data_IF_114870016659
#
_entry.id   IF_114870016659
#
_cell.length_a   1.000
_cell.length_b   1.000
_cell.length_c   1.000
_cell.angle_alpha   90.00
_cell.angle_beta   90.00
_cell.angle_gamma   90.00
#
_symmetry.space_group_name_H-M   'P 1'
#
loop_
_entity.id
_entity.type
_entity.pdbx_description
1 polymer ?
#
# COMPACT_ATOMS: atom_id res chain seq x y z
N UNK A 1 -21.86 2.76 54.17
CA UNK A 1 -20.46 1.52 53.76
C UNK A 1 -20.59 1.55 52.43
N UNK A 2 -19.02 1.59 51.53
CA UNK A 2 -18.85 0.99 50.51
C UNK A 2 -18.87 -0.63 50.60
N UNK A 3 -19.38 -1.41 50.29
CA UNK A 3 -19.74 -2.98 50.01
C UNK A 3 -17.66 -3.08 49.34
N UNK A 4 -16.77 -3.78 50.25
CA UNK A 4 -15.79 -4.03 49.12
C UNK A 4 -15.85 -4.82 48.16
N UNK A 5 -15.23 -4.82 47.24
CA UNK A 5 -14.92 -5.41 45.72
C UNK A 5 -14.92 -6.55 45.68
N UNK A 6 -15.38 -7.62 45.44
CA UNK A 6 -15.92 -8.77 45.29
C UNK A 6 -15.06 -9.25 44.05
N UNK A 7 -13.90 -10.26 44.07
CA UNK A 7 -13.14 -10.21 43.05
C UNK A 7 -13.74 -11.56 42.24
N UNK A 8 -14.46 -11.11 41.23
CA UNK A 8 -15.31 -12.23 40.50
C UNK A 8 -14.93 -12.66 39.11
N UNK A 9 -14.04 -13.77 39.42
CA UNK A 9 -12.78 -14.49 38.03
C UNK A 9 -14.28 -14.76 36.66
N UNK A 10 -15.25 -14.63 37.22
CA UNK A 10 -16.01 -15.29 35.74
C UNK A 10 -16.61 -14.14 35.17
N UNK A 11 -16.84 -12.92 35.66
CA UNK A 11 -17.48 -12.08 35.00
C UNK A 11 -16.78 -11.69 33.60
N UNK A 12 -17.66 -11.37 32.66
CA UNK A 12 -17.37 -11.04 31.10
C UNK A 12 -16.05 -9.63 31.39
N UNK A 13 -14.76 -9.76 30.33
CA UNK A 13 -14.08 -8.61 30.89
C UNK A 13 -14.62 -7.50 30.09
N UNK A 14 -14.69 -6.10 30.64
CA UNK A 14 -15.09 -4.93 30.50
C UNK A 14 -14.64 -4.00 29.87
N UNK A 15 -14.81 -4.20 28.16
CA UNK A 15 -13.73 -3.15 27.34
C UNK A 15 -14.37 -1.51 27.64
N UNK A 16 -13.03 -0.58 28.04
CA UNK A 16 -13.26 0.38 27.84
C UNK A 16 -12.94 0.93 27.36
N UNK A 17 -13.90 1.51 26.35
CA UNK A 17 -12.91 2.64 24.81
C UNK A 17 -12.91 3.85 25.51
N UNK A 18 -13.07 4.81 26.76
CA UNK A 18 -12.95 6.20 27.21
C UNK A 18 -11.23 6.41 27.17
N UNK A 19 -11.37 7.65 26.76
CA UNK A 19 -9.61 8.15 26.35
C UNK A 19 -9.44 8.54 28.02
N UNK A 20 -8.52 7.61 28.49
CA UNK A 20 -7.89 7.39 29.77
C UNK A 20 -6.96 8.96 29.67
N UNK A 21 -6.23 9.02 29.09
CA UNK A 21 -5.18 9.89 29.14
C UNK A 21 -4.60 10.36 27.69
N UNK A 22 -4.41 12.17 27.54
CA UNK A 22 -3.62 12.68 26.32
C UNK A 22 -2.38 13.34 26.71
N UNK A 23 -1.69 12.69 26.35
CA UNK A 23 -0.25 13.51 25.81
C UNK A 23 0.22 14.31 24.85
N UNK A 24 0.71 15.58 25.33
CA UNK A 24 1.29 16.45 24.56
C UNK A 24 2.98 16.83 24.57
N UNK A 25 3.88 16.02 23.38
CA UNK A 25 4.81 16.48 23.60
C UNK A 25 5.28 17.59 21.67
N UNK A 26 5.93 18.66 22.33
CA UNK A 26 6.71 19.35 21.19
C UNK A 26 7.87 18.98 20.62
N UNK A 27 8.02 18.68 19.71
CA UNK A 27 9.10 18.22 18.86
C UNK A 27 10.36 19.65 18.58
N UNK A 28 11.14 19.62 18.32
CA UNK A 28 12.23 20.54 18.02
C UNK A 28 13.09 20.44 16.97
N UNK A 29 13.29 20.78 15.87
CA UNK A 29 14.42 20.19 14.88
C UNK A 29 15.57 20.33 15.51
N UNK A 30 16.44 18.62 15.23
CA UNK A 30 17.86 18.68 16.16
C UNK A 30 18.73 19.97 15.74
N UNK A 31 18.63 20.53 14.13
CA UNK A 31 19.81 21.44 13.75
C UNK A 31 18.65 21.94 12.56
N UNK A 32 18.36 23.69 13.19
CA UNK A 32 18.25 24.31 12.05
C UNK A 32 18.86 24.38 10.54
N UNK A 33 19.86 24.19 10.64
CA UNK A 33 20.52 24.06 9.51
C UNK A 33 20.42 23.30 8.50
N UNK A 34 19.84 22.03 8.84
CA UNK A 34 19.22 21.10 7.92
C UNK A 34 17.88 21.10 7.82
N UNK A 35 17.39 21.60 6.63
CA UNK A 35 15.86 21.50 6.70
C UNK A 35 15.46 20.25 6.61
N UNK A 36 14.39 20.48 7.66
CA UNK A 36 13.55 18.88 7.84
C UNK A 36 13.97 17.38 8.12
N UNK A 37 15.19 17.16 8.86
CA UNK A 37 15.80 16.26 9.44
C UNK A 37 15.11 16.18 10.70
N UNK A 38 13.73 15.88 11.39
CA UNK A 38 13.18 16.09 12.30
C UNK A 38 13.08 14.43 12.53
N UNK A 39 13.34 13.70 13.83
CA UNK A 39 13.06 12.55 14.75
C UNK A 39 12.07 13.09 15.21
N UNK A 40 10.88 12.00 15.66
CA UNK A 40 9.63 12.13 16.19
C UNK A 40 9.59 10.51 16.78
N UNK A 41 9.80 10.91 18.30
CA UNK A 41 9.43 9.97 18.92
C UNK A 41 8.93 9.68 19.75
N UNK A 42 7.96 8.48 19.63
CA UNK A 42 6.42 8.24 20.21
C UNK A 42 6.63 7.03 21.12
N UNK A 43 6.65 7.61 22.66
CA UNK A 43 6.98 6.61 23.36
C UNK A 43 5.66 6.18 24.32
N UNK A 44 5.26 5.13 24.29
CA UNK A 44 4.21 4.94 25.63
C UNK A 44 5.19 3.83 26.31
N UNK A 45 4.68 4.04 27.71
CA UNK A 45 5.61 2.91 29.06
C UNK A 45 4.37 3.14 29.63
N UNK A 46 3.22 3.01 30.22
CA UNK A 46 2.10 2.56 30.96
C UNK A 46 2.11 1.35 31.42
N UNK A 47 2.50 1.08 33.12
CA UNK A 47 2.06 -0.32 33.36
C UNK A 47 1.09 -0.40 33.77
N UNK A 48 0.78 -2.25 34.00
CA UNK A 48 -0.72 -2.67 33.83
C UNK A 48 -1.93 -2.28 33.14
N UNK A 49 -1.20 -2.22 31.42
CA UNK A 49 -2.31 -2.03 30.63
C UNK A 49 -1.34 -2.87 29.50
N UNK A 50 -2.40 -3.01 28.80
CA UNK A 50 -1.95 -3.93 27.26
C UNK A 50 -2.39 -3.03 26.35
N UNK A 51 -1.57 -3.00 25.08
CA UNK A 51 -1.81 -2.10 23.98
C UNK A 51 -2.18 -3.20 23.07
N UNK A 52 -2.87 -2.41 21.94
CA UNK A 52 -3.53 -3.01 20.67
C UNK A 52 -3.05 -2.55 19.79
N UNK A 53 -1.43 -2.16 19.71
CA UNK A 53 -0.78 -1.36 18.60
C UNK A 53 -1.12 -1.55 16.78
N UNK A 54 -1.62 -2.57 16.52
CA UNK A 54 -2.60 -3.06 15.70
C UNK A 54 -3.63 -2.53 15.12
N UNK A 55 -4.39 -2.23 16.16
CA UNK A 55 -5.31 -0.70 15.91
C UNK A 55 -5.33 0.45 15.65
N UNK A 56 -3.77 0.71 16.25
CA UNK A 56 -3.36 2.02 16.19
C UNK A 56 -3.37 2.81 15.05
N UNK A 57 -3.52 4.18 15.43
CA UNK A 57 -3.50 5.39 13.90
C UNK A 57 -2.92 6.47 14.13
N UNK A 58 -1.73 6.81 12.70
CA UNK A 58 -1.11 8.12 13.37
C UNK A 58 -1.71 9.06 12.85
N UNK A 59 -2.37 10.16 13.17
CA UNK A 59 -3.04 11.16 12.58
C UNK A 59 -2.21 12.27 12.30
N UNK A 60 -2.09 12.95 11.07
CA UNK A 60 -0.87 14.19 10.76
C UNK A 60 -2.04 14.94 10.41
N UNK A 61 -1.43 16.37 10.53
CA UNK A 61 -2.55 17.54 10.11
C UNK A 61 -1.06 18.65 10.11
N UNK A 62 -1.71 19.28 8.59
CA UNK A 62 -0.29 19.87 8.33
C UNK A 62 -1.53 21.28 7.47
N UNK A 63 -0.65 22.49 7.12
CA UNK A 63 -0.82 23.02 6.19
C UNK A 63 -0.20 23.19 5.37
N UNK A 64 -1.07 23.45 3.53
CA UNK A 64 0.08 23.11 2.17
C UNK A 64 0.36 24.66 2.01
N UNK A 65 1.57 24.81 1.86
CA UNK A 65 1.53 26.04 0.83
C UNK A 65 2.41 26.34 -0.35
N UNK A 66 1.48 26.18 -0.93
CA UNK A 66 1.58 26.18 -2.44
C UNK A 66 2.42 27.54 -3.17
N UNK A 67 3.89 26.69 -3.51
CA UNK A 67 4.25 28.02 -4.02
C UNK A 67 4.59 27.88 -5.71
N UNK A 68 3.66 28.91 -6.01
CA UNK A 68 3.10 28.72 -7.29
C UNK A 68 2.08 28.98 -8.20
N UNK A 69 1.16 29.35 -9.00
CA UNK A 69 -0.14 29.28 -9.61
C UNK A 69 -1.26 27.83 -9.92
N UNK A 70 -0.78 26.83 -9.12
CA UNK A 70 -0.99 25.19 -9.76
C UNK A 70 -2.14 25.42 -8.63
N UNK A 71 -3.01 23.97 -9.34
CA UNK A 71 -3.58 23.34 -8.01
C UNK A 71 -3.43 22.47 -7.84
N UNK A 72 -2.85 22.36 -6.51
CA UNK A 72 -2.72 20.87 -5.37
C UNK A 72 -3.18 20.26 -5.30
N UNK A 73 -3.46 18.83 -5.01
CA UNK A 73 -4.39 17.78 -4.75
C UNK A 73 -3.20 16.78 -4.14
N UNK A 74 -3.79 16.34 -3.21
CA UNK A 74 -3.46 15.03 -2.35
C UNK A 74 -3.40 14.07 -3.17
N UNK A 75 -2.45 13.14 -3.13
CA UNK A 75 -2.07 11.97 -3.64
C UNK A 75 -2.61 11.01 -2.70
N UNK A 76 -2.94 10.23 -3.19
CA UNK A 76 -3.17 8.32 -2.16
C UNK A 76 -1.25 8.62 -1.25
N UNK A 77 -1.77 7.88 -0.26
CA UNK A 77 -0.71 7.93 0.69
C UNK A 77 1.06 8.93 0.90
N UNK A 78 -0.19 9.81 0.04
CA UNK A 78 1.00 11.65 0.54
C UNK A 78 1.29 11.78 1.65
N UNK A 79 1.14 10.99 2.63
CA UNK A 79 1.27 11.28 4.47
C UNK A 79 2.50 10.04 4.66
N UNK A 80 2.64 9.27 3.70
CA UNK A 80 4.26 7.89 3.93
C UNK A 80 5.08 8.84 3.56
N UNK A 81 4.61 9.86 2.80
CA UNK A 81 6.23 10.25 1.82
C UNK A 81 6.60 11.27 2.63
N UNK A 82 5.95 11.84 3.48
CA UNK A 82 6.49 12.88 4.62
C UNK A 82 7.67 11.96 5.68
N UNK A 83 8.21 10.79 5.93
CA UNK A 83 8.75 10.35 6.32
C UNK A 83 10.09 9.47 5.42
N UNK A 84 11.44 9.06 5.82
CA UNK A 84 12.04 8.38 5.32
C UNK A 84 12.34 7.38 5.84
N UNK A 85 11.96 6.57 7.04
CA UNK A 85 12.31 5.68 7.88
C UNK A 85 11.58 5.55 8.98
N UNK A 86 10.83 4.65 9.19
CA UNK A 86 9.51 3.80 10.49
C UNK A 86 10.48 3.08 11.20
N UNK A 87 10.91 3.06 12.45
CA UNK A 87 11.27 2.15 13.88
C UNK A 87 10.44 2.10 14.37
N UNK A 88 10.19 0.49 14.83
CA UNK A 88 9.58 0.46 15.82
C UNK A 88 10.33 -0.28 16.94
N UNK A 89 10.17 -0.20 17.79
CA UNK A 89 10.87 -0.61 19.06
C UNK A 89 9.72 -1.66 19.86
N UNK A 90 9.45 -2.59 20.24
CA UNK A 90 8.70 -3.15 21.42
C UNK A 90 10.31 -4.62 22.23
N UNK A 91 8.93 -4.64 23.46
CA UNK A 91 9.62 -4.94 24.50
C UNK A 91 10.15 -6.27 24.18
N UNK A 92 9.38 -6.83 23.12
CA UNK A 92 9.43 -8.32 22.71
C UNK A 92 9.99 -8.37 21.14
N UNK A 93 10.48 -7.68 20.69
CA UNK A 93 10.45 -7.34 19.29
C UNK A 93 12.05 -6.55 18.97
N UNK A 94 12.84 -6.88 18.24
CA UNK A 94 14.23 -6.07 17.95
C UNK A 94 13.88 -5.63 16.67
N UNK A 95 14.00 -4.14 16.88
CA UNK A 95 14.09 -3.34 15.85
C UNK A 95 13.80 -3.84 14.31
N UNK A 96 12.21 -3.15 14.25
CA UNK A 96 11.68 -3.32 12.57
C UNK A 96 11.77 -1.53 12.05
N UNK A 97 12.59 -1.43 10.98
CA UNK A 97 13.08 -0.56 9.98
C UNK A 97 12.08 -1.03 9.03
N UNK A 98 10.96 -0.03 8.53
CA UNK A 98 10.02 -0.15 7.07
C UNK A 98 10.26 1.19 6.23
N UNK A 99 10.63 1.13 5.13
CA UNK A 99 10.47 2.13 4.46
C UNK A 99 8.55 2.26 4.34
N UNK A 100 8.55 3.73 4.33
CA UNK A 100 6.76 3.83 4.32
C UNK A 100 6.44 4.02 2.72
N UNK A 101 6.54 3.24 2.03
CA UNK A 101 5.61 2.17 0.58
C UNK A 101 5.34 1.70 0.52
N UNK A 102 3.88 1.83 1.17
CA UNK A 102 2.86 0.81 0.88
C UNK A 102 1.68 1.21 -0.44
N UNK A 103 1.06 0.58 -1.08
CA UNK A 103 -0.14 1.24 -2.30
C UNK A 103 -1.10 1.78 -1.58
N UNK A 104 -1.57 2.86 -2.57
CA UNK A 104 -2.82 3.42 -2.47
C UNK A 104 -3.82 2.76 -1.12
N UNK A 105 -3.54 3.21 0.25
CA UNK A 105 -4.02 3.06 1.18
C UNK A 105 -4.99 4.46 1.15
N UNK A 106 -6.58 4.68 1.53
CA UNK A 106 -7.24 5.78 1.84
C UNK A 106 -7.93 4.86 3.24
N UNK A 107 -7.50 5.24 4.17
CA UNK A 107 -8.20 4.80 5.56
C UNK A 107 -8.23 6.00 6.46
N UNK A 108 -9.60 6.37 6.90
CA UNK A 108 -10.80 5.07 6.60
C UNK A 108 -11.19 6.10 5.18
N UNK A 109 -10.62 6.99 4.83
CA UNK A 109 -11.27 8.22 3.74
C UNK A 109 -10.07 8.54 3.04
N UNK A 110 -9.42 8.88 1.49
CA UNK A 110 -8.91 9.60 1.11
C UNK A 110 -8.61 10.94 2.07
N UNK A 111 -7.42 11.64 1.83
CA UNK A 111 -6.39 12.73 2.48
C UNK A 111 -7.53 13.65 1.97
N UNK A 112 -8.28 14.77 2.88
CA UNK A 112 -9.06 15.60 2.43
C UNK A 112 -8.09 16.92 2.73
N UNK A 113 -8.30 18.13 1.56
CA UNK A 113 -7.72 19.00 1.31
C UNK A 113 -8.60 19.62 1.84
N UNK A 114 -8.82 20.70 2.65
CA UNK A 114 -9.75 21.70 2.97
C UNK A 114 -9.49 23.32 2.40
N UNK A 115 -10.84 23.85 2.04
CA UNK A 115 -10.33 25.12 1.01
C UNK A 115 -9.58 26.01 2.50
N UNK A 116 -9.31 26.03 3.05
CA UNK A 116 -8.12 26.70 3.86
C UNK A 116 -6.98 26.17 3.84
N UNK A 117 -6.69 25.23 2.99
CA UNK A 117 -4.97 25.05 2.51
C UNK A 117 -5.15 23.49 3.77
N UNK A 118 -5.92 23.79 4.54
CA UNK A 118 -5.18 22.74 5.92
C UNK A 118 -5.65 21.10 5.55
N UNK A 119 -5.05 20.03 5.75
CA UNK A 119 -4.74 18.82 5.65
C UNK A 119 -5.27 18.16 7.13
N UNK A 120 -5.56 16.66 6.93
CA UNK A 120 -5.55 15.88 7.98
C UNK A 120 -5.78 14.36 7.09
N UNK A 121 -4.79 13.67 7.40
CA UNK A 121 -4.69 12.22 6.93
C UNK A 121 -4.03 11.23 8.47
N UNK A 122 -5.12 10.11 7.91
CA UNK A 122 -5.00 8.98 8.54
C UNK A 122 -4.08 7.85 8.25
N UNK A 123 -2.99 7.34 9.09
CA UNK A 123 -2.00 6.16 8.72
C UNK A 123 -2.56 5.21 9.98
N UNK A 124 -3.05 3.90 9.77
CA UNK A 124 -2.72 2.83 9.95
C UNK A 124 -1.61 2.43 10.50
N UNK A 125 -1.07 2.25 11.62
CA UNK A 125 0.18 1.24 12.60
C UNK A 125 -0.02 0.10 11.44
N UNK A 126 -0.79 -0.85 10.80
CA UNK A 126 -0.37 -2.01 10.55
C UNK A 126 -0.31 -1.79 8.76
N UNK A 127 0.06 -0.36 8.89
CA UNK A 127 -0.10 -0.08 6.67
C UNK A 127 1.65 0.07 7.25
N UNK A 128 2.23 0.98 8.34
CA UNK A 128 3.52 1.23 8.40
C UNK A 128 4.00 -0.23 8.62
N UNK A 129 4.28 -0.77 9.73
CA UNK A 129 4.64 -2.24 10.04
C UNK A 129 3.83 -3.29 10.05
N UNK A 130 4.63 -4.37 9.25
CA UNK A 130 4.37 -5.98 8.76
C UNK A 130 3.58 -6.34 10.01
N UNK A 131 4.78 -6.11 11.36
CA UNK A 131 4.27 -7.32 12.20
C UNK A 131 2.86 -6.76 12.47
N UNK A 132 2.38 -6.05 12.69
CA UNK A 132 1.06 -5.68 13.25
C UNK A 132 -0.23 -5.78 12.34
N UNK A 133 0.12 -6.04 10.89
CA UNK A 133 -0.56 -7.05 9.64
C UNK A 133 -0.53 -8.01 10.48
N UNK A 134 0.80 -8.85 10.83
CA UNK A 134 0.68 -10.10 10.78
C UNK A 134 0.31 -10.88 12.05
N UNK A 135 0.46 -9.93 13.77
CA UNK A 135 0.25 -10.59 14.50
C UNK A 135 -0.40 -9.10 15.11
N UNK A 136 -2.18 -9.63 14.96
CA UNK A 136 -2.77 -8.69 15.52
C UNK A 136 -3.12 -9.09 17.28
N UNK A 137 -1.86 -9.42 17.94
CA UNK A 137 -2.03 -9.76 19.62
C UNK A 137 -1.53 -8.02 20.12
N UNK A 138 -2.40 -7.91 20.96
CA UNK A 138 -1.89 -7.42 22.65
C UNK A 138 -0.72 -7.32 23.00
N UNK A 139 0.11 -5.90 23.12
CA UNK A 139 1.46 -6.51 23.50
C UNK A 139 1.30 -5.78 25.33
N UNK A 140 2.40 -6.02 25.93
CA UNK A 140 2.81 -5.08 27.48
C UNK A 140 3.79 -4.97 26.97
N UNK A 141 4.02 -3.59 28.32
CA UNK A 141 5.34 -3.25 28.45
C UNK A 141 5.71 -1.97 27.29
N UNK A 142 7.23 -1.16 27.73
CA UNK A 142 7.26 -0.07 26.61
C UNK A 142 7.34 -0.49 25.42
N UNK A 143 6.66 0.56 24.75
CA UNK A 143 6.63 0.40 23.19
C UNK A 143 7.04 1.67 22.45
N UNK A 144 8.11 1.79 21.67
CA UNK A 144 8.45 3.18 21.03
C UNK A 144 8.45 2.95 19.10
N UNK A 145 7.51 4.10 18.83
CA UNK A 145 7.70 4.12 17.47
C UNK A 145 8.69 5.70 17.45
N UNK A 146 9.52 5.64 16.36
CA UNK A 146 10.25 6.38 15.94
C UNK A 146 9.93 6.99 14.39
N UNK A 147 9.73 7.99 13.92
CA UNK A 147 9.63 8.43 12.59
C UNK A 147 10.77 9.18 12.39
N UNK A 148 11.64 9.18 11.17
CA UNK A 148 12.23 10.28 10.82
C UNK A 148 11.79 11.04 9.48
N UNK A 149 11.51 12.24 9.77
CA UNK A 149 10.97 13.02 8.67
C UNK A 149 11.89 13.26 7.23
N UNK A 150 11.51 13.07 6.03
CA UNK A 150 11.70 13.04 4.93
C UNK A 150 12.30 14.70 4.84
N UNK A 151 14.10 14.46 4.31
CA UNK A 151 14.66 16.01 3.59
C UNK A 151 13.79 16.90 3.05
N UNK A 152 13.36 16.51 2.30
CA UNK A 152 12.45 17.19 1.22
C UNK A 152 10.97 16.50 0.93
N UNK A 153 10.06 16.82 0.94
CA UNK A 153 8.96 16.75 0.15
C UNK A 153 8.72 16.05 -0.92
N UNK A 154 9.86 16.76 -2.20
CA UNK A 154 9.70 16.14 -3.64
C UNK A 154 9.37 15.08 -3.84
N UNK A 155 9.64 13.89 -2.76
CA UNK A 155 9.15 12.36 -2.85
C UNK A 155 7.24 12.16 -2.70
N UNK A 156 6.62 13.45 -1.99
CA UNK A 156 5.32 13.60 -2.62
C UNK A 156 4.39 13.95 -3.38
N UNK A 157 5.88 14.75 -4.48
CA UNK A 157 5.32 15.26 -6.19
C UNK A 157 6.59 13.72 -6.59
N UNK A 158 5.86 12.67 -6.96
CA UNK A 158 6.59 11.64 -8.07
C UNK A 158 5.30 11.70 -9.17
N UNK A 159 6.02 11.95 -10.33
CA UNK A 159 5.07 11.16 -11.37
C UNK A 159 5.75 9.81 -11.01
N UNK A 160 5.41 9.15 -10.94
CA UNK A 160 5.56 7.26 -10.36
C UNK A 160 5.22 6.68 -11.97
N UNK A 161 6.23 6.21 -12.41
CA UNK A 161 6.13 5.33 -13.37
C UNK A 161 6.27 3.94 -12.60
N UNK A 162 5.37 3.33 -12.79
CA UNK A 162 5.34 1.70 -12.32
C UNK A 162 6.09 0.95 -12.40
N UNK A 163 6.78 0.58 -11.70
CA UNK A 163 7.60 -0.85 -11.52
C UNK A 163 7.00 -1.63 -12.13
N UNK A 164 6.05 -2.38 -11.16
CA UNK A 164 4.88 -3.52 -12.14
C UNK A 164 3.45 -3.09 -12.39
N UNK A 165 2.92 -3.47 -12.96
CA UNK A 165 1.49 -3.22 -13.86
C UNK A 165 1.12 -4.83 -13.83
N UNK A 166 -0.31 -5.13 -12.72
CA UNK A 166 -1.18 -6.15 -12.85
C UNK A 166 -2.21 -6.10 -13.29
N UNK A 167 -2.92 -6.33 -14.29
CA UNK A 167 -3.68 -6.71 -15.24
C UNK A 167 -4.46 -7.99 -15.01
N UNK A 168 -6.03 -8.29 -14.62
CA UNK A 168 -7.01 -9.09 -14.33
C UNK A 168 -8.35 -8.55 -15.30
N UNK A 169 -9.03 -9.75 -15.75
CA UNK A 169 -10.07 -9.35 -16.33
C UNK A 169 -11.02 -10.17 -15.34
N UNK A 170 -12.42 -9.64 -14.97
CA UNK A 170 -13.86 -10.30 -15.09
C UNK A 170 -14.94 -9.72 -15.87
N UNK A 171 -15.39 -10.54 -16.32
CA UNK A 171 -16.43 -10.52 -17.27
C UNK A 171 -17.90 -11.03 -16.66
N UNK A 172 -18.86 -10.32 -16.87
CA UNK A 172 -20.17 -10.62 -16.30
C UNK A 172 -20.08 -10.79 -14.80
N UNK A 173 -19.19 -10.80 -13.85
CA UNK A 173 -19.15 -11.36 -11.99
C UNK A 173 -19.90 -9.87 -11.71
N UNK A 174 -20.65 -8.33 -12.15
CA UNK A 174 -20.72 -7.46 -11.47
C UNK A 174 -22.15 -7.58 -11.10
N UNK A 175 -22.55 -7.35 -9.66
CA UNK A 175 -23.46 -7.40 -8.97
C UNK A 175 -24.44 -8.73 -9.31
N UNK A 176 -23.42 -9.95 -9.61
CA UNK A 176 -24.50 -11.03 -9.48
C UNK A 176 -23.48 -11.80 -7.97
N UNK A 177 -24.73 -12.38 -7.17
CA UNK A 177 -23.76 -13.52 -5.75
C UNK A 177 -23.62 -14.34 -6.14
N UNK A 178 -24.12 -14.85 -7.11
CA UNK A 178 -23.59 -16.27 -7.41
C UNK A 178 -22.45 -16.67 -8.15
N UNK A 179 -21.21 -15.57 -8.62
CA UNK A 179 -20.43 -15.48 -9.51
C UNK A 179 -19.03 -15.30 -8.34
N UNK A 180 -18.29 -15.81 -8.61
CA UNK A 180 -17.18 -15.91 -7.54
C UNK A 180 -16.25 -14.85 -8.42
N UNK A 181 -16.47 -13.72 -7.61
CA UNK A 181 -15.39 -12.69 -7.97
C UNK A 181 -13.99 -12.36 -7.85
N UNK A 182 -13.20 -13.99 -7.21
CA UNK A 182 -11.85 -14.19 -6.94
C UNK A 182 -11.30 -14.90 -8.16
N UNK A 183 -12.47 -15.35 -8.86
CA UNK A 183 -11.87 -16.05 -10.04
C UNK A 183 -11.77 -14.65 -11.55
N UNK A 184 -10.15 -14.93 -12.27
CA UNK A 184 -10.59 -14.29 -13.15
C UNK A 184 -10.46 -14.30 -14.38
N UNK A 185 -11.27 -13.96 -15.62
CA UNK A 185 -11.41 -14.26 -16.74
C UNK A 185 -9.71 -14.37 -18.18
N UNK A 186 -9.59 -15.23 -18.52
CA UNK A 186 -8.78 -14.91 -19.27
C UNK A 186 -8.41 -13.95 -20.58
N UNK A 187 -10.30 -13.79 -20.69
CA UNK A 187 -10.62 -12.81 -21.84
C UNK A 187 -10.22 -12.96 -23.35
N UNK A 188 -9.27 -14.35 -23.52
CA UNK A 188 -9.05 -14.83 -24.94
C UNK A 188 -7.79 -13.91 -25.40
N UNK A 189 -7.04 -13.26 -24.71
CA UNK A 189 -6.32 -12.59 -24.76
C UNK A 189 -4.76 -13.82 -25.30
N UNK A 190 -4.23 -12.64 -26.85
CA UNK A 190 -2.82 -13.41 -27.53
C UNK A 190 -2.26 -11.88 -26.88
N UNK A 191 -2.16 -10.89 -25.98
CA UNK A 191 -0.77 -10.78 -26.23
C UNK A 191 -1.18 -9.55 -25.34
N UNK A 192 -0.46 -8.73 -24.44
CA UNK A 192 -0.96 -7.64 -23.63
C UNK A 192 0.55 -7.11 -23.05
N UNK A 193 0.56 -5.82 -23.48
CA UNK A 193 2.24 -4.66 -23.17
C UNK A 193 1.26 -3.52 -23.12
N UNK A 194 2.09 -2.80 -21.93
CA UNK A 194 2.46 -1.23 -21.71
C UNK A 194 3.30 -0.76 -22.82
N UNK A 195 2.53 0.51 -22.87
CA UNK A 195 3.16 1.61 -23.45
C UNK A 195 3.23 2.33 -22.66
N UNK A 196 4.82 3.14 -22.07
CA UNK A 196 5.12 3.78 -21.42
C UNK A 196 5.78 4.87 -22.03
N UNK A 197 5.68 6.29 -22.46
CA UNK A 197 6.12 7.24 -23.00
C UNK A 197 6.74 6.80 -24.27
N UNK A 198 6.34 5.63 -25.18
CA UNK A 198 6.45 5.42 -26.55
C UNK A 198 7.22 4.23 -26.24
N UNK A 199 7.92 3.90 -24.90
CA UNK A 199 8.55 2.10 -24.92
C UNK A 199 7.43 1.36 -24.38
N UNK A 200 7.27 0.46 -25.36
CA UNK A 200 6.54 -0.66 -24.73
C UNK A 200 7.16 -2.53 -23.87
N UNK A 201 6.77 -2.73 -22.86
CA UNK A 201 6.82 -3.51 -21.63
C UNK A 201 5.30 -4.64 -21.76
N UNK A 202 5.97 -5.93 -21.86
CA UNK A 202 7.26 -6.36 -21.79
C UNK A 202 7.30 -6.00 -23.46
N UNK A 203 9.19 -5.78 -23.77
CA UNK A 203 9.32 -5.37 -25.28
C UNK A 203 9.16 -6.78 -26.34
N UNK A 204 9.17 -8.27 -26.00
CA UNK A 204 8.73 -9.11 -26.47
C UNK A 204 7.72 -9.46 -26.58
N UNK A 205 6.83 -9.79 -27.65
CA UNK A 205 5.65 -10.12 -27.36
C UNK A 205 5.16 -11.19 -26.10
N UNK A 206 4.15 -11.42 -25.45
CA UNK A 206 3.45 -12.23 -24.92
C UNK A 206 2.88 -13.44 -25.91
N UNK A 207 3.38 -14.36 -25.82
CA UNK A 207 2.52 -15.73 -26.85
C UNK A 207 1.74 -16.33 -26.06
N UNK A 208 0.44 -16.09 -25.61
CA UNK A 208 -0.73 -16.90 -25.62
C UNK A 208 -2.00 -17.23 -26.32
N UNK A 209 -2.48 -18.07 -25.90
CA UNK A 209 -3.24 -19.09 -26.62
C UNK A 209 -3.77 -20.11 -25.60
N UNK A 210 -4.52 -19.34 -25.20
CA UNK A 210 -5.90 -20.49 -24.13
C UNK A 210 -6.00 -21.71 -24.50
N UNK A 211 -6.71 -21.75 -25.87
CA UNK A 211 -7.13 -23.02 -26.49
C UNK A 211 -6.21 -24.09 -26.57
N UNK A 212 -5.08 -23.68 -26.97
CA UNK A 212 -3.96 -24.57 -26.54
C UNK A 212 -3.03 -24.82 -25.30
N UNK A 213 -3.78 -24.18 -24.08
CA UNK A 213 -3.09 -24.29 -22.83
C UNK A 213 -1.97 -23.73 -22.89
N UNK A 214 -1.69 -22.57 -23.78
CA UNK A 214 -0.48 -22.04 -23.69
C UNK A 214 -0.75 -20.52 -22.62
N UNK A 215 -0.41 -21.00 -21.51
CA UNK A 215 0.19 -19.98 -20.17
C UNK A 215 1.22 -19.76 -19.60
N UNK A 216 2.16 -20.23 -20.64
CA UNK A 216 3.73 -20.13 -19.62
C UNK A 216 4.04 -18.67 -19.56
N UNK A 217 4.02 -18.06 -20.22
CA UNK A 217 4.85 -16.36 -20.35
C UNK A 217 3.83 -15.73 -19.61
N UNK A 218 2.83 -16.18 -19.24
CA UNK A 218 1.72 -15.39 -17.99
C UNK A 218 2.06 -15.54 -16.55
N UNK A 219 2.57 -17.01 -16.74
CA UNK A 219 3.25 -17.61 -15.23
C UNK A 219 4.35 -17.23 -15.20
N UNK A 220 5.33 -17.59 -15.94
CA UNK A 220 6.40 -17.08 -15.75
C UNK A 220 6.62 -15.52 -15.52
N UNK A 221 5.58 -14.63 -15.99
CA UNK A 221 5.75 -13.13 -15.05
C UNK A 221 5.30 -13.23 -13.96
N UNK A 222 4.11 -13.66 -13.66
CA UNK A 222 3.41 -13.69 -12.17
C UNK A 222 4.85 -14.69 -11.37
N UNK A 223 5.11 -15.38 -11.41
CA UNK A 223 5.93 -15.73 -10.09
C UNK A 223 7.29 -14.96 -10.45
N UNK A 224 8.00 -14.92 -11.35
CA UNK A 224 8.80 -13.64 -11.06
C UNK A 224 8.62 -12.52 -10.29
N UNK A 225 7.69 -11.69 -10.39
CA UNK A 225 7.25 -10.80 -10.25
C UNK A 225 7.48 -10.32 -8.15
N UNK A 226 6.90 -12.03 -7.54
CA UNK A 226 7.32 -12.11 -6.59
C UNK A 226 8.85 -11.81 -5.67
N UNK A 227 9.41 -12.48 -6.50
CA UNK A 227 11.01 -12.64 -6.06
C UNK A 227 11.82 -11.12 -6.57
N UNK A 228 11.24 -10.50 -7.55
CA UNK A 228 11.73 -9.20 -8.08
C UNK A 228 11.56 -8.17 -7.08
N UNK A 229 9.95 -7.99 -6.76
CA UNK A 229 9.36 -6.95 -6.26
C UNK A 229 9.89 -7.32 -3.93
N UNK A 230 9.76 -8.01 -3.90
CA UNK A 230 10.43 -8.00 -2.25
C UNK A 230 11.65 -8.78 -2.04
N UNK A 231 12.73 -8.62 -2.93
CA UNK A 231 13.96 -8.61 -2.98
C UNK A 231 14.41 -9.67 -2.54
N UNK A 232 13.21 -11.20 -3.01
CA UNK A 232 13.74 -12.82 -2.12
C UNK A 232 14.52 -13.28 -3.22
N UNK A 233 15.49 -14.36 -2.80
CA UNK A 233 15.86 -15.35 -3.81
C UNK A 233 14.69 -16.07 -4.28
N UNK A 234 13.62 -16.59 -3.36
CA UNK A 234 12.82 -18.05 -4.12
C UNK A 234 11.50 -17.58 -4.45
N UNK A 235 11.39 -17.80 -5.79
CA UNK A 235 10.17 -17.69 -6.27
C UNK A 235 8.87 -17.94 -5.51
N UNK A 236 7.97 -17.42 -5.01
CA UNK A 236 6.82 -17.53 -4.12
C UNK A 236 5.33 -17.52 -5.20
N UNK A 237 4.85 -18.21 -5.37
CA UNK A 237 3.47 -18.46 -5.91
C UNK A 237 2.42 -18.54 -4.88
N UNK A 238 1.30 -17.75 -5.21
CA UNK A 238 0.59 -17.78 -4.49
C UNK A 238 -0.32 -18.54 -4.51
N UNK A 239 -0.86 -19.25 -5.54
CA UNK A 239 -1.01 -20.49 -6.75
C UNK A 239 -0.76 -21.08 -7.33
N UNK A 240 -1.16 -22.32 -7.11
CA UNK A 240 -0.46 -23.68 -8.33
C UNK A 240 -0.92 -23.26 -9.94
N UNK A 241 -0.04 -23.65 -10.96
CA UNK A 241 -0.26 -23.80 -12.11
C UNK A 241 -1.70 -23.83 -12.65
N UNK A 242 -2.42 -24.92 -12.08
CA UNK A 242 -3.64 -25.20 -12.10
C UNK A 242 -4.65 -24.21 -12.09
N UNK A 243 -4.32 -23.86 -10.51
CA UNK A 243 -5.50 -22.81 -9.85
C UNK A 243 -5.26 -21.36 -10.74
N UNK A 244 -3.98 -21.02 -11.07
CA UNK A 244 -3.45 -19.88 -11.94
C UNK A 244 -3.93 -20.11 -12.90
N UNK A 245 -4.66 -20.96 -14.09
CA UNK A 245 -5.32 -21.19 -15.29
C UNK A 245 -7.03 -20.57 -15.53
N UNK A 246 -7.35 -20.58 -13.62
CA UNK A 246 -8.96 -20.59 -13.53
C UNK A 246 -9.03 -19.18 -12.79
N UNK A 247 -7.34 -18.35 -12.78
CA UNK A 247 -7.47 -16.63 -12.37
C UNK A 247 -6.25 -16.69 -12.85
N UNK A 248 -6.32 -16.28 -14.61
CA UNK A 248 -4.72 -15.46 -15.14
C UNK A 248 -4.66 -14.42 -14.41
N UNK A 249 -3.73 -14.23 -14.47
CA UNK A 249 -3.32 -12.68 -13.67
C UNK A 249 -2.21 -12.02 -14.99
N UNK A 250 -2.02 -11.20 -15.33
CA UNK A 250 -1.18 -10.71 -16.30
C UNK A 250 0.00 -9.76 -15.31
N UNK A 251 0.96 -10.28 -15.19
CA UNK A 251 2.42 -8.80 -14.73
C UNK A 251 3.04 -9.11 -16.04
N UNK A 252 3.03 -7.21 -15.88
CA UNK A 252 3.90 -6.21 -16.76
C UNK A 252 4.83 -6.11 -15.92
N UNK A 253 6.51 -6.35 -16.30
CA UNK A 253 7.62 -5.75 -15.79
C UNK A 253 8.11 -4.51 -15.94
N UNK A 254 7.84 -3.40 -15.59
CA UNK A 254 8.49 -2.45 -16.27
C UNK A 254 9.60 -1.75 -15.76
N UNK A 255 10.60 -2.19 -14.87
CA UNK A 255 11.80 -2.07 -13.91
C UNK A 255 12.69 -1.91 -14.57
N UNK A 256 12.92 -2.34 -15.47
CA UNK A 256 14.06 -2.64 -16.03
C UNK A 256 14.69 -1.27 -17.47
N UNK A 257 14.15 -0.49 -16.87
CA UNK A 257 13.85 1.01 -18.06
C UNK A 257 15.57 1.61 -18.08
N UNK A 258 16.02 2.13 -19.14
CA UNK A 258 16.80 2.88 -19.09
C UNK A 258 16.30 4.53 -18.76
N UNK A 259 17.68 4.71 -18.40
CA UNK A 259 17.93 6.35 -17.22
C UNK A 259 17.59 7.31 -18.08
N UNK A 260 16.86 7.57 -18.95
CA UNK A 260 17.22 8.80 -20.12
C UNK A 260 15.77 9.40 -20.09
N UNK A 261 14.85 9.35 -18.93
CA UNK A 261 13.29 9.87 -19.15
C UNK A 261 13.60 11.47 -18.93
N UNK A 262 12.95 12.28 -19.64
CA UNK A 262 12.63 13.51 -19.23
C UNK A 262 11.30 13.78 -17.92
N UNK A 263 11.64 14.57 -17.13
CA UNK A 263 10.16 15.14 -16.32
C UNK A 263 9.38 15.42 -17.58
N UNK A 264 8.29 14.83 -17.68
CA UNK A 264 7.25 15.34 -18.62
C UNK A 264 6.19 14.21 -18.14
N UNK A 265 4.55 14.91 -18.07
CA UNK A 265 3.34 13.54 -17.98
C UNK A 265 3.53 12.39 -18.36
N UNK A 266 3.45 11.14 -17.53
CA UNK A 266 3.85 9.80 -18.53
C UNK A 266 2.48 9.42 -19.31
N UNK A 267 2.26 9.49 -20.43
CA UNK A 267 1.37 8.80 -21.50
C UNK A 267 1.31 6.92 -20.83
N UNK A 268 0.29 6.94 -20.26
CA UNK A 268 0.20 5.10 -19.87
C UNK A 268 -1.06 4.87 -20.86
N UNK A 269 -0.76 3.64 -21.70
CA UNK A 269 -1.29 3.55 -22.79
C UNK A 269 -1.13 1.66 -22.60
N UNK A 270 -2.19 1.38 -22.01
CA UNK A 270 -2.29 -0.58 -22.06
C UNK A 270 -2.89 -1.21 -23.62
N UNK A 271 -2.09 -2.05 -24.27
CA UNK A 271 -2.43 -2.60 -25.85
C UNK A 271 -2.67 -4.38 -25.18
N UNK A 272 -3.76 -4.16 -25.47
CA UNK A 272 -4.28 -5.57 -25.34
C UNK A 272 -4.77 -6.42 -26.84
N UNK A 273 -4.59 -7.35 -26.89
CA UNK A 273 -4.73 -8.11 -28.15
C UNK A 273 -5.29 -9.50 -27.99
N UNK A 274 -6.66 -9.70 -28.13
CA UNK A 274 -7.19 -10.77 -27.83
C UNK A 274 -8.01 -11.06 -29.27
N UNK A 275 -8.45 -12.32 -29.26
CA UNK A 275 -9.16 -13.44 -30.14
C UNK A 275 -10.74 -12.86 -30.93
N UNK A 276 -11.36 -12.32 -29.62
CA UNK A 276 -12.84 -11.74 -29.78
C UNK A 276 -12.75 -10.14 -29.56
N UNK A 277 -13.41 -9.45 -29.58
CA UNK A 277 -13.53 -8.10 -29.55
C UNK A 277 -14.57 -8.20 -28.10
N UNK A 278 -13.54 -7.13 -27.07
CA UNK A 278 -14.19 -7.02 -25.98
C UNK A 278 -15.44 -6.45 -26.01
N UNK A 279 -16.40 -6.60 -25.15
CA UNK A 279 -17.78 -6.24 -24.56
C UNK A 279 -17.49 -5.08 -24.30
N UNK A 280 -18.21 -3.71 -24.52
CA UNK A 280 -18.10 -2.39 -23.92
C UNK A 280 -17.56 -2.31 -22.91
N UNK A 281 -17.33 -1.04 -22.53
CA UNK A 281 -16.67 -1.02 -21.28
C UNK A 281 -16.98 -1.11 -20.11
N UNK A 282 -18.34 -0.88 -19.87
CA UNK A 282 -19.15 -1.07 -18.62
C UNK A 282 -19.48 -2.63 -18.17
N UNK A 283 -19.26 -3.48 -18.77
CA UNK A 283 -18.80 -4.77 -18.19
C UNK A 283 -17.62 -5.55 -17.80
N UNK A 284 -16.03 -4.44 -17.92
CA UNK A 284 -14.68 -5.01 -17.44
C UNK A 284 -14.45 -4.27 -16.21
N UNK A 285 -14.60 -4.52 -15.05
CA UNK A 285 -13.79 -3.82 -13.90
C UNK A 285 -12.16 -4.37 -14.21
N UNK A 286 -11.76 -3.07 -14.35
CA UNK A 286 -10.10 -2.86 -14.69
C UNK A 286 -9.75 -2.37 -13.46
N UNK A 287 -9.51 -3.72 -12.24
CA UNK A 287 -8.82 -3.05 -11.68
C UNK A 287 -7.13 -3.24 -12.09
N UNK A 288 -6.72 -2.26 -11.99
CA UNK A 288 -5.24 -1.99 -12.22
C UNK A 288 -4.70 -1.63 -11.05
N UNK A 289 -3.68 -2.37 -10.73
CA UNK A 289 -2.85 -2.36 -9.76
C UNK A 289 -1.35 -1.80 -10.04
N UNK A 290 -1.15 -0.11 -9.86
CA UNK A 290 0.11 0.26 -10.40
C UNK A 290 1.27 -0.22 -9.08
N UNK A 291 2.15 -1.21 -9.00
CA UNK A 291 3.05 -1.57 -8.00
C UNK A 291 4.02 -0.71 -7.81
#
# INVERSE_FOLDING_TARGET
MLSAPVFDVFRKPRSDESITKVEWRTYYPHVKSFENNDVIDITVNQADTWLAMFEGIITIKGNLVVTGGGIGTLTHNAEAYLFDSLLCEDTCVTHLETHARNSGWNYPNAPILNADKTFSMNIPLKHLFSIFNDHQVATWGKQSIRLVKARNDANSVKVVDPRYVIVFFQTKKADDLHEDVTLFDNANIKSIRLALNSDYYPQARMLLDFSKDQYADAHFNYTEFNKSYHNCQQKRALVNFNEFKTRPMFVIDCSRRHLGMKSSTVDNKLEIEATTGFLPLSEIVRNITLL
#
